data_IF_307091188440
#
_entry.id   IF_307091188440
#
_cell.length_a   1.000
_cell.length_b   1.000
_cell.length_c   1.000
_cell.angle_alpha   90.00
_cell.angle_beta   90.00
_cell.angle_gamma   90.00
#
_symmetry.space_group_name_H-M   'P 1'
#
loop_
_entity.id
_entity.type
_entity.pdbx_description
1 polymer ?
#
# COMPACT_ATOMS: atom_id res chain seq x y z
N UNK A 1 20.30 -2.80 6.79
CA UNK A 1 20.31 -1.91 5.08
C UNK A 1 19.70 -3.48 4.33
N UNK A 2 20.21 -4.76 5.10
CA UNK A 2 19.69 -6.04 3.96
C UNK A 2 18.00 -5.87 3.80
N UNK A 3 17.40 -5.61 4.02
CA UNK A 3 15.79 -5.05 4.41
C UNK A 3 15.36 -4.14 2.75
N UNK A 4 16.18 -3.84 2.59
CA UNK A 4 16.25 -2.70 1.11
C UNK A 4 16.65 -3.30 -0.03
N UNK A 5 16.52 -4.63 -0.03
CA UNK A 5 16.87 -5.60 -1.54
C UNK A 5 15.72 -5.84 -1.54
N UNK A 6 14.54 -5.83 -0.45
CA UNK A 6 12.72 -6.10 -0.67
C UNK A 6 12.34 -4.79 -2.21
N UNK A 7 12.55 -3.81 -1.61
CA UNK A 7 12.42 -3.03 -2.78
C UNK A 7 13.52 -2.35 -3.90
N UNK A 8 14.69 -2.57 -3.98
CA UNK A 8 15.57 -2.62 -5.20
C UNK A 8 15.38 -4.18 -6.21
N UNK A 9 15.41 -4.73 -5.64
CA UNK A 9 14.90 -6.10 -6.57
C UNK A 9 13.65 -5.86 -7.37
N UNK A 10 12.63 -5.34 -7.22
CA UNK A 10 11.88 -5.87 -7.97
C UNK A 10 11.77 -4.29 -8.81
N UNK A 11 12.68 -3.04 -8.39
CA UNK A 11 13.18 -1.73 -8.90
C UNK A 11 13.88 -1.94 -10.51
N UNK A 12 15.22 -2.54 -9.93
CA UNK A 12 16.00 -3.06 -10.89
C UNK A 12 15.68 -4.17 -11.87
N UNK A 13 14.91 -4.81 -11.52
CA UNK A 13 13.57 -5.87 -12.76
C UNK A 13 12.75 -4.76 -13.23
N UNK A 14 11.85 -3.88 -12.86
CA UNK A 14 11.37 -2.86 -13.45
C UNK A 14 12.08 -1.78 -14.71
N UNK A 15 13.14 -1.49 -14.09
CA UNK A 15 14.21 -0.92 -15.07
C UNK A 15 14.67 -2.20 -16.45
N UNK A 16 15.06 -3.17 -15.98
CA UNK A 16 15.54 -3.96 -16.65
C UNK A 16 13.88 -4.43 -18.12
N UNK A 17 12.90 -4.49 -17.10
CA UNK A 17 11.67 -4.79 -17.77
C UNK A 17 11.53 -3.88 -18.96
N UNK A 18 11.68 -2.34 -18.68
CA UNK A 18 11.64 -1.41 -19.59
C UNK A 18 12.23 -1.23 -20.56
N UNK A 19 13.34 -1.70 -20.60
CA UNK A 19 14.71 -1.65 -21.16
C UNK A 19 14.80 -2.76 -21.91
N UNK A 20 14.09 -3.82 -22.02
CA UNK A 20 13.81 -4.97 -22.58
C UNK A 20 13.23 -5.15 -23.92
N UNK A 21 14.23 -5.24 -25.01
CA UNK A 21 13.01 -4.94 -25.97
C UNK A 21 11.67 -6.08 -26.48
N UNK A 22 12.50 -7.29 -26.27
CA UNK A 22 10.89 -8.29 -26.50
C UNK A 22 9.99 -8.53 -25.91
N UNK A 23 8.82 -8.62 -26.64
CA UNK A 23 7.74 -8.63 -26.09
C UNK A 23 7.40 -9.81 -25.48
N UNK A 24 8.01 -10.96 -26.20
CA UNK A 24 7.49 -12.41 -25.70
C UNK A 24 8.31 -13.06 -24.52
N UNK A 25 9.37 -12.40 -23.97
CA UNK A 25 10.63 -12.70 -23.38
C UNK A 25 10.47 -11.52 -21.46
N UNK A 26 9.86 -10.60 -22.11
CA UNK A 26 9.56 -9.13 -20.95
C UNK A 26 8.63 -10.21 -19.81
N UNK A 27 7.60 -10.59 -20.01
CA UNK A 27 6.77 -11.12 -19.31
C UNK A 27 7.70 -11.65 -17.86
N UNK A 28 8.68 -12.59 -18.10
CA UNK A 28 9.51 -13.93 -17.31
C UNK A 28 10.29 -12.77 -16.12
N UNK A 29 10.39 -11.86 -16.42
CA UNK A 29 10.84 -10.68 -15.32
C UNK A 29 9.98 -10.54 -14.19
N UNK A 30 8.71 -10.56 -14.69
CA UNK A 30 7.51 -10.92 -13.36
C UNK A 30 8.07 -12.20 -12.17
N UNK A 31 8.25 -13.16 -12.39
CA UNK A 31 8.33 -14.57 -11.87
C UNK A 31 9.66 -14.46 -11.24
N UNK A 32 10.58 -14.15 -12.19
CA UNK A 32 11.47 -13.89 -11.63
C UNK A 32 12.39 -13.53 -10.33
N UNK A 33 11.22 -12.06 -10.47
CA UNK A 33 11.67 -11.35 -9.24
C UNK A 33 11.02 -11.28 -8.37
N UNK A 34 9.80 -12.19 -8.84
CA UNK A 34 8.84 -12.71 -7.63
C UNK A 34 9.26 -13.43 -6.82
N UNK A 35 10.22 -14.34 -7.75
CA UNK A 35 10.48 -15.68 -6.42
C UNK A 35 11.78 -15.41 -5.89
N UNK A 36 12.98 -14.71 -6.36
CA UNK A 36 13.91 -13.55 -5.62
C UNK A 36 13.59 -12.91 -4.67
N UNK A 37 12.26 -11.91 -4.89
CA UNK A 37 11.76 -11.05 -3.39
C UNK A 37 11.02 -12.26 -2.76
N UNK A 38 10.34 -13.37 -2.95
CA UNK A 38 9.76 -14.24 -2.13
C UNK A 38 10.58 -14.70 -1.14
N UNK A 39 11.71 -15.51 -1.66
CA UNK A 39 12.53 -16.21 -0.96
C UNK A 39 13.79 -15.58 -0.23
N UNK A 40 14.12 -13.97 -0.23
CA UNK A 40 14.50 -13.30 0.63
C UNK A 40 13.53 -13.03 1.38
N UNK A 41 12.23 -12.30 1.18
CA UNK A 41 10.90 -12.08 2.33
C UNK A 41 11.56 -13.46 3.66
N UNK A 42 11.07 -14.52 2.78
CA UNK A 42 11.17 -15.72 3.83
C UNK A 42 12.77 -15.77 4.70
N UNK A 43 13.46 -15.29 3.78
CA UNK A 43 14.77 -15.55 4.38
C UNK A 43 14.80 -14.27 5.78
N UNK A 44 14.86 -13.16 5.67
CA UNK A 44 14.64 -12.25 6.39
C UNK A 44 13.83 -12.71 7.49
N UNK A 45 13.00 -13.99 7.77
CA UNK A 45 12.15 -14.14 8.88
C UNK A 45 13.05 -14.88 9.96
N UNK A 46 13.99 -15.46 9.20
CA UNK A 46 14.97 -16.60 10.16
C UNK A 46 15.96 -15.37 11.04
N UNK A 47 16.47 -14.44 9.78
CA UNK A 47 17.75 -13.69 10.02
C UNK A 47 16.95 -12.13 10.52
N UNK A 48 15.95 -11.55 11.05
CA UNK A 48 15.73 -10.20 10.90
C UNK A 48 16.61 -9.27 11.68
N UNK A 49 16.78 -8.10 10.34
CA UNK A 49 17.54 -7.12 11.02
C UNK A 49 16.64 -6.29 12.35
N UNK A 50 17.71 -5.44 12.98
CA UNK A 50 17.39 -4.78 13.91
C UNK A 50 17.02 -3.88 13.71
N UNK A 51 15.76 -3.21 14.12
CA UNK A 51 15.13 -2.00 13.93
C UNK A 51 15.55 -0.83 14.90
N UNK A 52 16.28 0.29 14.37
CA UNK A 52 16.53 1.40 15.67
C UNK A 52 15.52 1.92 15.60
N UNK A 53 15.22 2.77 16.71
CA UNK A 53 14.15 3.14 17.18
C UNK A 53 13.61 4.63 16.59
N UNK A 54 14.49 5.32 15.75
CA UNK A 54 14.20 6.56 15.62
C UNK A 54 14.24 6.16 13.75
N UNK A 55 14.32 4.51 12.90
CA UNK A 55 14.18 4.42 11.77
C UNK A 55 12.88 5.07 10.88
N UNK A 56 13.31 5.47 10.01
CA UNK A 56 12.13 5.42 8.84
C UNK A 56 11.60 4.31 8.03
N UNK A 57 12.94 3.13 7.86
CA UNK A 57 12.24 2.05 7.46
C UNK A 57 12.55 0.79 8.22
N UNK A 58 12.06 -0.32 8.19
CA UNK A 58 12.18 -1.17 9.02
C UNK A 58 11.35 -2.93 8.73
N UNK A 59 12.06 -4.03 9.16
CA UNK A 59 11.33 -4.97 8.86
C UNK A 59 10.47 -5.57 10.22
N UNK A 60 9.67 -4.88 10.85
CA UNK A 60 9.36 -4.81 11.84
C UNK A 60 7.89 -6.00 12.42
N UNK A 61 7.24 -6.50 13.27
CA UNK A 61 6.93 -7.89 13.69
C UNK A 61 4.96 -7.92 12.97
N UNK A 62 4.63 -6.75 12.21
CA UNK A 62 3.44 -5.92 11.66
C UNK A 62 4.35 -6.45 9.90
N UNK A 63 5.10 -5.88 9.94
CA UNK A 63 5.80 -6.19 7.99
C UNK A 63 6.10 -7.89 8.24
N UNK A 64 7.06 -8.76 9.44
CA UNK A 64 6.99 -9.86 9.16
C UNK A 64 5.91 -11.07 8.83
N UNK A 65 4.75 -10.23 9.44
CA UNK A 65 3.58 -11.03 9.32
C UNK A 65 2.90 -10.95 7.61
N UNK A 66 2.97 -9.92 7.41
CA UNK A 66 2.14 -9.03 5.98
C UNK A 66 3.00 -9.43 4.87
N UNK A 67 4.30 -8.84 5.13
CA UNK A 67 5.23 -9.01 3.62
C UNK A 67 5.37 -10.00 2.70
N UNK A 68 5.64 -11.36 3.53
CA UNK A 68 5.52 -12.47 3.12
C UNK A 68 4.48 -12.97 1.49
N UNK A 69 3.50 -12.73 2.85
CA UNK A 69 1.90 -13.06 1.73
C UNK A 69 2.05 -12.31 1.06
N UNK A 70 2.09 -11.16 0.65
CA UNK A 70 2.28 -10.05 -0.36
C UNK A 70 3.24 -10.52 -1.30
N UNK A 71 4.21 -11.08 -1.20
CA UNK A 71 4.98 -11.72 -2.08
C UNK A 71 5.38 -12.83 -2.85
N UNK A 72 4.55 -13.84 -2.09
CA UNK A 72 4.02 -15.28 -2.51
C UNK A 72 2.57 -14.75 -3.12
N UNK A 73 1.77 -13.88 -2.79
CA UNK A 73 0.70 -13.43 -3.76
C UNK A 73 1.09 -12.96 -4.99
N UNK A 74 2.08 -12.06 -5.07
CA UNK A 74 2.78 -11.37 -6.39
C UNK A 74 3.13 -12.81 -7.33
N UNK A 75 4.04 -13.21 -6.33
CA UNK A 75 4.74 -14.22 -6.96
C UNK A 75 3.64 -15.29 -7.95
N UNK A 76 2.50 -15.89 -7.39
CA UNK A 76 1.04 -16.70 -8.29
C UNK A 76 0.54 -15.46 -9.20
N UNK A 77 0.40 -14.28 -9.04
CA UNK A 77 -0.11 -13.54 -9.79
C UNK A 77 0.81 -13.35 -11.43
N UNK A 78 1.95 -13.13 -10.92
CA UNK A 78 3.39 -13.11 -11.59
C UNK A 78 3.22 -14.13 -12.96
N UNK A 79 3.26 -15.96 -12.10
CA UNK A 79 3.26 -17.21 -12.74
C UNK A 79 2.13 -16.80 -14.04
N UNK A 80 0.78 -16.33 -13.64
CA UNK A 80 -0.33 -16.15 -14.20
C UNK A 80 -0.06 -15.09 -15.63
N UNK A 81 0.21 -14.12 -14.76
CA UNK A 81 0.38 -13.08 -15.45
C UNK A 81 1.58 -13.15 -17.02
N UNK A 82 2.42 -14.58 -17.58
CA UNK A 82 3.11 -14.77 -18.45
C UNK A 82 2.26 -15.47 -19.01
N UNK A 83 1.74 -16.37 -18.89
CA UNK A 83 0.71 -17.14 -20.02
C UNK A 83 -0.63 -16.09 -20.22
N UNK A 84 -0.92 -15.47 -19.29
CA UNK A 84 -2.04 -13.98 -19.58
C UNK A 84 -1.16 -12.78 -20.88
N UNK A 85 0.06 -12.76 -20.71
CA UNK A 85 0.61 -11.64 -21.77
C UNK A 85 0.68 -12.02 -22.77
N UNK A 86 0.89 -13.31 -23.04
CA UNK A 86 1.13 -14.43 -24.22
C UNK A 86 -0.30 -14.54 -24.94
N UNK A 87 -0.98 -14.63 -24.45
CA UNK A 87 -2.40 -14.61 -25.07
C UNK A 87 -3.07 -13.71 -25.67
N UNK A 88 -2.62 -12.42 -24.45
CA UNK A 88 -2.62 -10.82 -25.13
C UNK A 88 -1.47 -10.01 -25.57
N UNK A 89 -0.88 -10.89 -26.52
CA UNK A 89 -0.06 -10.85 -27.64
C UNK A 89 -0.48 -9.54 -28.34
N UNK A 90 -1.55 -9.01 -28.63
CA UNK A 90 -2.10 -7.71 -29.28
C UNK A 90 -1.49 -6.38 -28.68
N UNK A 91 -1.29 -6.29 -27.17
CA UNK A 91 -1.17 -5.72 -26.32
C UNK A 91 0.56 -5.23 -25.99
N UNK A 92 1.16 -3.72 -26.32
CA UNK A 92 2.12 -3.66 -25.39
C UNK A 92 1.95 -3.97 -24.31
N UNK A 93 2.95 -4.67 -23.72
CA UNK A 93 3.22 -5.39 -22.13
C UNK A 93 4.53 -4.46 -21.88
N UNK A 94 4.81 -3.17 -22.31
CA UNK A 94 6.10 -2.87 -21.72
C UNK A 94 5.59 -2.17 -20.25
N UNK A 95 4.62 -1.41 -20.01
CA UNK A 95 4.41 -0.42 -19.35
C UNK A 95 3.80 -1.42 -18.20
N UNK A 96 2.82 -2.20 -18.92
CA UNK A 96 2.40 -2.83 -17.80
C UNK A 96 3.39 -4.09 -17.14
N UNK A 97 4.15 -4.81 -17.47
CA UNK A 97 5.19 -5.15 -16.65
C UNK A 97 5.81 -4.42 -15.84
N UNK A 98 6.41 -3.34 -16.42
CA UNK A 98 7.21 -2.55 -15.69
C UNK A 98 6.42 -1.91 -14.35
N UNK A 99 5.30 -1.61 -14.24
CA UNK A 99 4.36 -1.20 -13.72
C UNK A 99 3.67 -2.09 -12.15
N UNK A 100 3.59 -3.23 -13.25
CA UNK A 100 3.91 -3.94 -11.86
C UNK A 100 4.88 -4.67 -10.88
N UNK A 101 6.20 -4.36 -11.15
CA UNK A 101 7.19 -4.26 -10.98
C UNK A 101 7.53 -3.44 -9.56
N UNK A 102 7.27 -2.19 -9.99
CA UNK A 102 7.13 -0.99 -9.41
C UNK A 102 6.29 -1.41 -7.98
N UNK A 103 4.91 -1.52 -8.39
CA UNK A 103 3.87 -2.14 -7.39
C UNK A 103 4.63 -2.95 -6.27
N UNK A 104 5.04 -3.82 -6.49
CA UNK A 104 5.82 -4.72 -5.72
C UNK A 104 6.97 -4.48 -5.07
N UNK A 105 7.48 -3.13 -5.49
CA UNK A 105 8.53 -2.21 -4.79
C UNK A 105 7.43 -1.56 -3.52
N UNK A 106 6.92 -0.60 -4.24
CA UNK A 106 5.96 0.08 -3.44
C UNK A 106 5.55 -0.29 -2.49
N UNK A 107 4.75 -1.50 -2.67
CA UNK A 107 3.99 -1.91 -1.37
C UNK A 107 5.39 -2.54 -0.92
N UNK A 108 6.06 -2.94 -1.08
CA UNK A 108 7.51 -3.19 -0.29
C UNK A 108 7.88 -2.28 0.75
N UNK A 109 7.68 -0.87 0.58
CA UNK A 109 8.18 0.65 0.55
C UNK A 109 7.19 0.99 1.70
N UNK A 110 5.89 0.42 1.26
CA UNK A 110 4.81 1.11 2.44
C UNK A 110 4.62 -0.06 3.39
N UNK A 111 4.68 -1.39 2.97
CA UNK A 111 4.36 -2.15 4.32
C UNK A 111 5.58 -2.14 5.35
N UNK A 112 6.95 -1.75 5.64
CA UNK A 112 8.26 -1.52 5.48
C UNK A 112 8.29 0.06 6.47
N UNK A 113 7.42 1.16 6.17
CA UNK A 113 7.56 2.35 6.42
C UNK A 113 7.11 2.67 7.97
N UNK A 114 8.19 2.92 8.64
CA UNK A 114 7.68 3.49 9.69
C UNK A 114 7.75 4.66 10.07
N UNK A 115 8.15 5.59 9.30
CA UNK A 115 7.41 7.05 8.90
C UNK A 115 6.06 7.05 8.13
N UNK A 116 5.05 8.04 8.77
CA UNK A 116 3.75 8.01 7.84
C UNK A 116 3.98 9.00 6.55
N UNK A 117 4.94 9.68 6.70
CA UNK A 117 5.20 10.43 5.56
C UNK A 117 5.79 9.48 4.89
N UNK A 118 6.69 8.72 4.75
CA UNK A 118 7.18 7.92 3.66
C UNK A 118 6.22 6.63 3.22
N UNK A 119 5.49 6.21 4.21
CA UNK A 119 4.11 5.44 3.89
C UNK A 119 2.95 6.21 3.08
N UNK A 120 2.83 7.16 3.39
CA UNK A 120 1.87 8.05 2.13
C UNK A 120 2.53 8.15 0.77
N UNK A 121 3.63 8.63 0.72
CA UNK A 121 4.21 8.23 -0.43
C UNK A 121 4.33 7.46 -0.81
N UNK A 122 4.32 6.47 -0.54
CA UNK A 122 4.76 5.06 -1.22
C UNK A 122 2.76 4.69 -1.61
N UNK A 123 2.24 5.04 -0.84
CA UNK A 123 0.86 5.07 -1.06
C UNK A 123 0.09 5.23 -2.38
N UNK A 124 0.78 6.85 -2.16
CA UNK A 124 0.39 7.30 -3.71
C UNK A 124 1.27 6.66 -4.94
N UNK A 125 2.30 6.88 -4.67
CA UNK A 125 2.90 6.17 -5.98
C UNK A 125 2.21 5.08 -6.22
N UNK A 126 1.77 4.12 -5.56
CA UNK A 126 1.12 2.81 -5.86
C UNK A 126 -0.53 3.14 -6.41
N UNK A 127 -1.24 4.52 -6.43
CA UNK A 127 -1.95 4.60 -7.22
C UNK A 127 -1.49 5.29 -8.50
N UNK A 128 -0.52 5.83 -8.69
CA UNK A 128 -0.36 6.66 -9.66
C UNK A 128 0.27 5.17 -10.56
N UNK A 129 0.98 4.33 -10.10
CA UNK A 129 1.16 2.96 -10.60
C UNK A 129 0.20 1.90 -11.03
N UNK A 130 -1.24 2.33 -10.24
CA UNK A 130 -2.30 1.09 -10.47
C UNK A 130 -3.23 1.65 -11.61
N UNK A 131 -2.93 2.59 -12.07
CA UNK A 131 -3.69 3.37 -13.37
C UNK A 131 -3.37 2.92 -14.33
N UNK A 132 -1.81 2.81 -15.06
CA UNK A 132 -2.00 2.30 -16.40
C UNK A 132 -2.23 0.89 -16.64
N UNK A 133 -2.30 -0.10 -15.41
CA UNK A 133 -2.51 -1.03 -15.06
C UNK A 133 -4.23 -1.76 -15.19
N UNK A 134 -4.87 -0.95 -14.79
CA UNK A 134 -6.23 -0.44 -15.02
C UNK A 134 -6.42 -0.53 -15.97
N UNK A 135 -6.34 0.81 -16.45
CA UNK A 135 -5.79 1.03 -18.52
C UNK A 135 -5.89 -0.11 -19.27
N UNK A 136 -5.09 -1.17 -19.12
CA UNK A 136 -4.02 -2.32 -20.03
C UNK A 136 -5.29 -2.46 -20.93
N UNK A 137 -6.53 -2.69 -21.05
CA UNK A 137 -7.65 -3.46 -21.97
C UNK A 137 -7.98 -2.26 -22.80
N UNK A 138 -7.80 -0.78 -22.57
CA UNK A 138 -7.86 0.24 -23.45
C UNK A 138 -9.35 0.83 -24.09
N UNK A 139 -10.46 -0.16 -23.21
CA UNK A 139 -11.90 -0.13 -23.80
C UNK A 139 -12.08 1.86 -22.66
N UNK A 140 -13.29 1.79 -22.96
CA UNK A 140 -14.05 3.27 -22.75
C UNK A 140 -14.07 2.93 -20.87
N UNK A 141 -14.73 1.71 -20.70
CA UNK A 141 -14.81 1.22 -19.07
C UNK A 141 -13.70 1.63 -18.81
N UNK A 142 -12.70 0.86 -19.50
CA UNK A 142 -11.29 0.99 -18.59
C UNK A 142 -10.67 2.21 -18.17
N UNK A 143 -11.03 3.21 -19.19
CA UNK A 143 -10.68 4.38 -18.97
C UNK A 143 -11.43 4.92 -17.60
N UNK A 144 -12.67 5.19 -17.71
CA UNK A 144 -13.42 4.85 -16.77
C UNK A 144 -13.30 4.87 -15.17
N UNK A 145 -12.85 3.16 -15.22
CA UNK A 145 -12.75 2.60 -14.11
C UNK A 145 -11.30 3.23 -13.29
N UNK A 146 -9.96 3.50 -14.69
CA UNK A 146 -8.59 3.67 -14.42
C UNK A 146 -9.14 5.47 -13.55
N UNK A 147 -9.65 6.33 -14.16
CA UNK A 147 -10.18 7.54 -13.72
C UNK A 147 -10.71 8.01 -12.55
N UNK A 148 -12.27 7.01 -12.24
CA UNK A 148 -12.77 6.94 -11.02
C UNK A 148 -11.45 6.35 -9.67
N UNK A 149 -10.42 5.63 -10.21
CA UNK A 149 -9.63 5.16 -9.20
C UNK A 149 -9.06 6.09 -8.98
N UNK A 150 -8.20 7.10 -10.01
CA UNK A 150 -7.56 8.22 -9.51
C UNK A 150 -8.29 9.09 -8.73
N UNK A 151 -9.10 9.52 -9.02
CA UNK A 151 -10.28 10.86 -8.25
C UNK A 151 -10.28 10.36 -7.41
N UNK A 152 -11.41 9.00 -6.57
CA UNK A 152 -11.11 8.88 -5.73
C UNK A 152 -10.62 8.73 -4.57
N UNK A 153 -9.73 7.47 -5.28
CA UNK A 153 -8.49 6.80 -4.57
C UNK A 153 -7.74 8.10 -4.16
N UNK A 154 -7.09 8.21 -5.33
CA UNK A 154 -6.16 10.07 -4.91
C UNK A 154 -7.16 11.06 -3.89
N UNK A 155 -7.96 11.09 -3.84
CA UNK A 155 -8.50 12.42 -3.03
C UNK A 155 -8.60 11.24 -1.62
N UNK A 156 -9.00 10.25 -1.44
CA UNK A 156 -8.94 9.52 -0.07
C UNK A 156 -7.29 9.72 0.08
N UNK A 157 -5.93 9.77 -0.26
CA UNK A 157 -4.60 9.68 -0.28
C UNK A 157 -4.43 11.15 -0.02
N UNK A 158 -4.91 12.25 -0.17
CA UNK A 158 -4.79 13.56 0.23
C UNK A 158 -4.88 13.62 1.50
N UNK A 159 -7.10 13.27 1.68
CA UNK A 159 -6.89 13.21 3.05
C UNK A 159 -6.03 12.85 4.22
N UNK A 160 -5.48 11.41 3.82
CA UNK A 160 -4.51 11.06 4.62
C UNK A 160 -3.25 11.92 5.18
N UNK A 161 -2.95 12.67 3.64
CA UNK A 161 -1.72 13.54 3.70
C UNK A 161 -2.29 14.80 5.08
N UNK A 162 -3.19 15.44 4.89
CA UNK A 162 -3.94 16.51 5.48
C UNK A 162 -3.84 15.59 6.97
N UNK A 163 -4.32 14.42 7.13
CA UNK A 163 -4.23 14.07 8.54
C UNK A 163 -3.05 13.35 9.11
N UNK A 164 -1.76 13.16 8.31
CA UNK A 164 -0.35 13.34 9.15
C UNK A 164 -0.11 14.45 9.16
N UNK A 165 -0.72 15.81 8.76
CA UNK A 165 0.01 17.35 8.85
C UNK A 165 -0.66 17.20 10.30
N UNK A 166 -2.11 17.15 10.61
CA UNK A 166 -2.71 16.95 11.92
C UNK A 166 -2.13 16.25 13.15
N UNK A 167 -1.49 15.05 12.35
CA UNK A 167 -0.97 14.20 13.74
C UNK A 167 0.39 15.17 13.79
N UNK A 168 1.24 15.47 12.89
CA UNK A 168 2.76 16.22 13.51
C UNK A 168 2.21 17.15 14.00
N UNK A 169 1.23 18.05 13.56
CA UNK A 169 1.09 19.48 14.36
C UNK A 169 0.33 19.19 16.01
N UNK A 170 -0.67 17.96 16.22
CA UNK A 170 -0.93 17.33 17.55
C UNK A 170 0.59 17.58 18.11
N UNK A 171 1.99 16.83 17.67
CA UNK A 171 2.92 16.02 18.38
C UNK A 171 3.25 17.59 18.95
N UNK A 172 3.67 18.83 18.26
CA UNK A 172 4.11 20.17 18.54
C UNK A 172 3.20 20.58 19.38
N UNK A 173 2.23 20.75 19.23
CA UNK A 173 1.41 21.18 20.31
C UNK A 173 1.31 20.49 21.49
N UNK A 174 2.07 19.14 21.50
CA UNK A 174 2.19 18.34 22.85
C UNK A 174 3.62 18.53 23.17
N UNK A 175 4.10 19.52 22.67
CA UNK A 175 5.66 20.07 23.04
C UNK A 175 6.76 18.65 22.37
N UNK A 176 6.24 18.38 21.67
CA UNK A 176 7.32 17.20 20.60
C UNK A 176 7.99 17.73 19.56
N UNK A 177 8.53 17.07 19.04
CA UNK A 177 9.21 17.38 17.60
C UNK A 177 8.51 17.66 16.07
N UNK A 178 7.52 17.25 16.26
CA UNK A 178 6.69 16.87 14.86
C UNK A 178 7.05 15.74 14.14
N UNK A 179 8.15 14.95 14.87
CA UNK A 179 8.65 13.55 14.48
C UNK A 179 7.34 12.66 13.73
N UNK A 180 7.03 12.30 12.20
CA UNK A 180 6.03 11.49 12.59
C UNK A 180 6.65 9.64 12.07
N UNK A 181 7.45 9.81 12.87
CA UNK A 181 7.99 8.14 13.54
C UNK A 181 7.02 7.85 13.91
N UNK A 182 6.33 6.08 13.94
CA UNK A 182 5.23 5.99 15.09
C UNK A 182 5.98 5.92 15.98
N UNK A 183 7.03 5.27 16.08
CA UNK A 183 7.69 5.40 17.43
C UNK A 183 7.92 6.65 18.84
N UNK A 184 8.33 7.06 17.70
CA UNK A 184 8.55 8.88 18.40
C UNK A 184 6.61 9.50 19.19
N UNK A 185 5.86 9.19 17.74
CA UNK A 185 4.06 9.29 18.52
C UNK A 185 3.98 8.48 18.99
N UNK A 186 4.49 7.41 19.29
CA UNK A 186 3.68 6.37 20.07
C UNK A 186 4.24 6.72 21.99
N UNK A 187 5.71 7.29 21.44
CA UNK A 187 6.36 7.30 22.81
C UNK A 187 5.52 8.71 23.71
N UNK A 188 5.73 9.70 22.73
CA UNK A 188 4.55 10.80 23.06
C UNK A 188 3.65 10.87 23.81
N UNK A 189 2.92 9.87 23.27
CA UNK A 189 1.75 9.06 24.00
C UNK A 189 0.80 10.03 23.86
N UNK A 190 0.21 9.97 25.88
CA UNK A 190 -0.84 11.30 25.98
C UNK A 190 -0.83 13.19 25.79
N UNK A 191 0.82 13.02 25.58
CA UNK A 191 1.04 13.90 25.77
C UNK A 191 0.77 15.13 24.09
N UNK A 192 0.30 14.23 23.14
CA UNK A 192 -0.30 14.46 21.98
C UNK A 192 -1.42 15.34 22.16
N UNK A 193 -1.66 16.52 21.39
CA UNK A 193 -2.47 17.55 21.42
C UNK A 193 -3.82 16.68 21.12
N UNK A 194 -5.03 16.40 22.10
CA UNK A 194 -6.39 15.67 21.47
C UNK A 194 -6.93 16.64 20.56
N UNK A 195 -7.11 17.61 20.63
CA UNK A 195 -8.38 17.78 19.36
C UNK A 195 -7.55 17.57 18.21
N UNK A 196 -6.23 17.77 17.89
CA UNK A 196 -5.61 17.32 16.65
C UNK A 196 -5.48 15.48 16.36
N UNK A 197 -5.12 15.43 17.26
CA UNK A 197 -5.32 13.92 17.48
C UNK A 197 -6.56 13.22 17.22
N UNK A 198 -7.38 13.76 17.00
CA UNK A 198 -8.97 13.22 16.61
C UNK A 198 -8.87 13.31 15.34
N UNK A 199 -8.64 15.21 14.78
CA UNK A 199 -8.87 15.51 13.31
C UNK A 199 -7.98 14.64 12.23
N UNK A 200 -6.71 14.32 13.15
CA UNK A 200 -5.65 12.98 12.36
C UNK A 200 -6.92 11.57 12.14
N UNK A 201 -6.93 11.46 13.30
CA UNK A 201 -7.61 10.02 13.21
C UNK A 201 -8.70 9.89 12.10
N UNK A 202 -9.95 10.78 11.72
CA UNK A 202 -10.83 10.79 10.88
C UNK A 202 -10.07 10.99 9.39
N UNK A 203 -9.27 12.01 9.61
CA UNK A 203 -8.45 12.18 8.08
C UNK A 203 -7.82 10.76 7.35
N UNK A 204 -7.05 10.57 8.07
CA UNK A 204 -6.05 9.28 7.98
C UNK A 204 -7.12 8.20 7.69
N UNK A 205 -8.03 7.83 8.79
CA UNK A 205 -9.54 6.33 8.44
C UNK A 205 -9.91 6.43 7.21
N UNK A 206 -10.64 8.10 6.97
CA UNK A 206 -11.32 8.57 5.72
C UNK A 206 -10.17 8.16 4.51
N UNK A 207 -8.86 8.27 4.62
CA UNK A 207 -8.10 8.48 3.65
C UNK A 207 -7.77 7.05 3.28
N UNK A 208 -6.73 6.46 4.07
CA UNK A 208 -6.84 4.80 3.89
C UNK A 208 -7.88 3.73 4.13
N UNK A 209 -8.70 4.16 4.87
CA UNK A 209 -10.16 3.40 4.33
C UNK A 209 -10.51 3.58 2.88
N UNK A 210 -10.50 4.83 2.53
CA UNK A 210 -10.77 4.88 0.95
C UNK A 210 -10.02 4.01 0.28
N UNK A 211 -8.62 3.61 0.42
CA UNK A 211 -7.36 2.90 -0.69
C UNK A 211 -8.46 1.38 0.25
N UNK A 212 -8.35 0.88 1.30
CA UNK A 212 -8.98 0.01 2.06
C UNK A 212 -10.24 -0.61 1.33
N UNK A 213 -11.20 0.39 0.56
CA UNK A 213 -12.45 0.36 0.35
C UNK A 213 -13.58 0.13 1.39
N UNK A 214 -13.50 0.86 2.57
CA UNK A 214 -14.57 0.83 3.40
C UNK A 214 -16.17 1.64 3.07
N UNK A 215 -16.86 0.95 3.37
CA UNK A 215 -17.73 1.99 2.96
C UNK A 215 -18.05 3.14 3.76
N UNK A 216 -18.65 4.11 3.17
CA UNK A 216 -19.08 4.57 1.76
C UNK A 216 -18.22 4.85 0.93
N UNK A 217 -16.80 4.97 0.96
CA UNK A 217 -15.63 5.39 0.30
C UNK A 217 -15.30 4.18 -0.76
N UNK A 218 -16.18 3.27 -1.11
CA UNK A 218 -16.03 2.25 -2.10
C UNK A 218 -16.55 2.15 -2.94
N UNK A 219 -17.07 3.24 -3.53
CA UNK A 219 -17.32 3.37 -4.82
C UNK A 219 -16.66 3.29 -6.06
N UNK A 220 -15.37 3.14 -6.32
CA UNK A 220 -14.42 3.26 -6.82
C UNK A 220 -13.99 1.78 -6.76
N UNK A 221 -14.11 0.57 -6.60
CA UNK A 221 -13.66 -0.82 -5.97
C UNK A 221 -14.45 -1.19 -6.83
N UNK A 222 -16.21 -1.63 -7.48
CA UNK A 222 -16.45 -2.71 -8.73
C UNK A 222 -15.83 -2.06 -9.82
N UNK A 223 -16.07 -0.72 -10.66
CA UNK A 223 -15.14 -0.59 -11.74
C UNK A 223 -13.85 -1.13 -11.82
N UNK A 224 -13.19 -0.67 -10.43
CA UNK A 224 -11.89 -0.87 -10.48
C UNK A 224 -11.24 -2.42 -11.07
N UNK A 225 -12.05 -3.29 -10.23
CA UNK A 225 -12.25 -5.01 -10.20
C UNK A 225 -12.76 -5.29 -11.32
N UNK A 226 -13.84 -4.85 -11.78
CA UNK A 226 -14.54 -5.23 -13.22
C UNK A 226 -13.51 -5.20 -14.28
N UNK A 227 -13.01 -3.94 -14.60
CA UNK A 227 -11.72 -3.83 -16.13
C UNK A 227 -10.62 -4.65 -15.20
N UNK A 228 -9.94 -4.29 -14.19
CA UNK A 228 -8.77 -5.18 -14.22
C UNK A 228 -8.48 -6.32 -14.52
N UNK A 229 -7.26 -6.65 -15.48
CA UNK A 229 -6.80 -7.74 -15.77
C UNK A 229 -6.33 -8.83 -14.45
N UNK A 230 -6.74 -10.09 -13.88
CA UNK A 230 -7.09 -10.63 -13.08
C UNK A 230 -6.30 -10.33 -11.73
N UNK A 231 -4.94 -10.48 -12.56
CA UNK A 231 -3.39 -10.58 -11.51
C UNK A 231 -2.98 -9.26 -10.94
N UNK A 232 -4.05 -8.22 -11.90
CA UNK A 232 -3.67 -7.06 -11.24
C UNK A 232 -5.12 -6.50 -10.25
N UNK A 233 -6.32 -7.47 -10.32
CA UNK A 233 -7.13 -7.31 -9.40
C UNK A 233 -7.00 -8.32 -8.23
N UNK A 234 -5.78 -9.03 -8.21
CA UNK A 234 -5.75 -9.93 -7.07
C UNK A 234 -4.83 -9.33 -6.11
N UNK A 235 -3.81 -8.47 -6.81
CA UNK A 235 -2.95 -7.47 -6.36
C UNK A 235 -3.71 -6.13 -5.55
N UNK A 236 -4.52 -6.06 -6.09
CA UNK A 236 -5.35 -4.71 -5.49
C UNK A 236 -5.96 -5.44 -4.05
N UNK A 237 -6.56 -6.58 -3.89
CA UNK A 237 -7.20 -7.20 -2.93
C UNK A 237 -6.33 -7.64 -1.79
N UNK A 238 -5.29 -8.10 -2.39
CA UNK A 238 -4.02 -8.99 -1.39
C UNK A 238 -3.05 -7.80 -1.24
N UNK A 239 -2.51 -7.35 -1.93
CA UNK A 239 -1.40 -6.12 -2.09
C UNK A 239 -1.74 -4.84 -0.95
N UNK A 240 -2.63 -3.93 -2.00
CA UNK A 240 -3.31 -2.65 -1.84
C UNK A 240 -3.96 -2.86 -0.53
N UNK A 241 -4.83 -3.34 -0.44
CA UNK A 241 -6.05 -3.08 0.94
C UNK A 241 -5.05 -3.79 2.24
N UNK A 242 -4.49 -4.53 2.01
CA UNK A 242 -3.25 -4.86 3.15
C UNK A 242 -2.14 -3.62 3.47
N UNK A 243 -1.57 -2.67 2.58
CA UNK A 243 -1.06 -1.62 3.51
C UNK A 243 -1.84 -0.30 3.63
N UNK A 244 -3.20 -0.65 2.86
CA UNK A 244 -3.91 0.45 3.78
C UNK A 244 -4.26 -0.06 5.21
N UNK A 245 -4.43 -1.12 5.28
CA UNK A 245 -5.00 -1.79 7.15
C UNK A 245 -3.62 -1.26 7.69
N UNK A 246 -2.67 -2.05 7.52
CA UNK A 246 -1.71 -1.79 8.13
C UNK A 246 -1.29 -0.24 8.47
N UNK A 247 -1.35 0.55 7.35
CA UNK A 247 -1.43 2.07 7.69
C UNK A 247 -2.31 2.51 8.67
N UNK A 248 -3.82 1.97 8.71
CA UNK A 248 -4.85 2.45 9.93
C UNK A 248 -4.12 1.62 11.15
N UNK A 249 -4.19 0.36 11.12
CA UNK A 249 -3.13 -0.11 12.15
C UNK A 249 -1.65 0.28 12.76
N UNK A 250 -0.92 1.46 12.56
CA UNK A 250 0.19 2.04 12.81
C UNK A 250 -0.60 3.16 13.42
N UNK A 251 -1.61 3.74 12.66
CA UNK A 251 -1.97 5.36 13.35
C UNK A 251 -2.98 4.59 14.56
N UNK A 252 -3.66 3.60 14.61
CA UNK A 252 -4.44 2.96 15.51
C UNK A 252 -3.24 2.50 16.77
N UNK A 253 -2.36 2.36 17.13
CA UNK A 253 -1.04 2.24 18.04
C UNK A 253 -0.84 3.51 18.12
N UNK A 254 -0.87 4.24 17.59
CA UNK A 254 -0.50 6.03 18.06
C UNK A 254 -1.73 6.13 18.85
N UNK A 255 -3.23 6.42 18.58
CA UNK A 255 -4.00 7.09 19.24
C UNK A 255 -4.47 6.10 20.70
N UNK A 256 -3.88 4.55 20.15
CA UNK A 256 -4.32 3.84 21.62
C UNK A 256 -3.42 4.14 22.63
N UNK A 257 -1.73 4.81 22.27
CA UNK A 257 -1.26 4.99 22.79
C UNK A 257 -1.39 6.62 23.98
N UNK A 258 -1.69 7.39 22.81
CA UNK A 258 -2.48 8.55 23.42
C UNK A 258 -3.54 8.56 24.24
N UNK A 259 -4.31 7.37 24.48
CA UNK A 259 -5.56 7.16 25.67
C UNK A 259 -6.45 7.11 25.18
N UNK A 260 -6.89 7.26 23.54
CA UNK A 260 -7.98 7.68 22.71
C UNK A 260 -8.28 5.95 21.97
N UNK A 261 -8.05 5.00 22.67
CA UNK A 261 -8.21 3.55 21.79
C UNK A 261 -9.69 3.34 21.59
N UNK A 262 -10.77 3.64 22.81
CA UNK A 262 -11.99 3.31 22.49
C UNK A 262 -12.89 3.86 21.40
N UNK A 263 -11.92 4.95 20.80
CA UNK A 263 -12.73 5.94 19.82
C UNK A 263 -11.85 5.16 18.37
N UNK A 264 -11.17 4.44 18.25
CA UNK A 264 -9.98 3.90 17.13
C UNK A 264 -11.36 2.58 17.18
N UNK A 265 -10.98 1.82 18.06
CA UNK A 265 -12.05 0.67 18.25
C UNK A 265 -13.86 0.60 17.90
N UNK A 266 -14.27 2.03 18.60
CA UNK A 266 -15.91 2.10 17.97
C UNK A 266 -15.96 2.21 16.76
N UNK A 267 -15.30 3.37 16.29
CA UNK A 267 -15.00 3.90 14.70
C UNK A 267 -14.48 2.91 13.56
N UNK A 268 -13.50 1.41 14.03
CA UNK A 268 -13.47 0.60 12.98
C UNK A 268 -14.63 -0.44 12.84
N UNK A 269 -15.07 -0.90 14.33
CA UNK A 269 -16.22 -1.98 14.04
C UNK A 269 -17.19 -1.22 13.41
N UNK A 270 -17.94 0.26 13.83
CA UNK A 270 -18.81 0.20 12.78
C UNK A 270 -18.55 0.60 10.98
N UNK A 271 -17.18 1.20 10.84
CA UNK A 271 -16.95 1.32 9.04
C UNK A 271 -16.72 -0.25 8.81
N UNK A 272 -16.94 -1.34 9.65
CA UNK A 272 -16.21 -2.77 9.32
C UNK A 272 -17.91 -3.53 8.99
N UNK A 273 -18.84 -3.12 10.43
CA UNK A 273 -20.10 -3.87 10.36
C UNK A 273 -21.11 -3.35 8.95
N UNK A 274 -20.88 -1.90 8.70
CA UNK A 274 -21.58 -0.96 7.51
C UNK A 274 -20.89 -1.60 6.42
N UNK A 275 -19.77 -1.70 6.33
CA UNK A 275 -18.95 -2.00 5.55
C UNK A 275 -19.43 -4.02 4.92
N UNK A 276 -19.49 -4.47 5.44
CA UNK A 276 -20.26 -5.77 5.60
C UNK A 276 -21.54 -5.77 4.93
N UNK A 277 -22.51 -4.77 5.71
CA UNK A 277 -23.93 -4.45 5.62
C UNK A 277 -24.30 -4.08 3.84
N UNK A 278 -23.33 -3.35 3.52
CA UNK A 278 -23.39 -2.86 2.42
C UNK A 278 -22.85 -4.04 1.46
N UNK A 279 -21.73 -4.71 1.27
CA UNK A 279 -21.69 -5.82 0.57
C UNK A 279 -22.72 -6.99 0.33
N UNK A 280 -23.09 -6.83 1.54
CA UNK A 280 -23.93 -8.62 1.93
C UNK A 280 -25.67 -8.53 1.11
#
# INVERSE_FOLDING_TARGET
MKELALIAVPLFAAGAAFAWPKEQTRPWLLPAAGVIHTVFALWLLIDPPTLAANAWFGFDPVTRAVLPMVSLLFLVCSLYGVAYLRIRAERKNRLFVTALLVMLALLSLALQAQNLGLLWVAAEAATLMTVPLLHFNGTARAFEASWKYLLIGGTGIALSLLGSFCLGYASLQGGGSGDLTFAALAKQGAELSHPWLVAAWVLLLAGYGTKMGLAPMHTWKPDAYGEAPGMVGALLAGGMTTMAFVAILRVKQVVDAAGAGAMTERTLLVFGLFSMLVAA
#
